data_IF_591421032795
#
_entry.id   IF_591421032795
#
_cell.length_a   1.000
_cell.length_b   1.000
_cell.length_c   1.000
_cell.angle_alpha   90.00
_cell.angle_beta   90.00
_cell.angle_gamma   90.00
#
_symmetry.space_group_name_H-M   'P 1'
#
loop_
_entity.id
_entity.type
_entity.pdbx_description
1 polymer ?
#
# COMPACT_ATOMS: atom_id res chain seq x y z
N UNK A 1 6.05 -4.11 12.85
CA UNK A 1 5.95 -5.11 14.09
C UNK A 1 7.15 -4.31 15.16
N UNK A 2 8.62 -4.04 14.57
CA UNK A 2 9.46 -3.65 15.65
C UNK A 2 9.28 -2.18 15.75
N UNK A 3 8.67 -1.09 14.82
CA UNK A 3 8.67 0.14 14.96
C UNK A 3 7.36 0.12 16.66
N UNK A 4 6.50 -0.41 16.28
CA UNK A 4 5.63 -0.78 17.23
C UNK A 4 6.23 -1.32 18.97
N UNK A 5 7.02 -2.17 18.96
CA UNK A 5 7.65 -2.76 20.01
C UNK A 5 8.49 -1.39 20.35
N UNK A 6 9.47 -1.03 19.65
CA UNK A 6 10.19 -0.10 20.16
C UNK A 6 9.62 1.09 20.68
N UNK A 7 7.95 1.88 20.28
CA UNK A 7 7.96 2.71 20.70
C UNK A 7 7.28 2.52 22.14
N UNK A 8 5.94 1.24 22.32
CA UNK A 8 6.02 0.83 23.28
C UNK A 8 7.32 0.88 24.43
N UNK A 9 8.06 0.51 24.19
CA UNK A 9 9.42 -0.07 25.08
C UNK A 9 10.13 1.07 25.54
N UNK A 10 10.14 2.10 24.55
CA UNK A 10 10.02 3.99 25.01
C UNK A 10 9.32 4.25 26.13
N UNK A 11 7.79 4.26 25.32
CA UNK A 11 6.95 4.43 26.43
C UNK A 11 6.99 4.33 27.93
N UNK A 12 7.65 2.91 27.63
CA UNK A 12 7.42 2.07 29.55
C UNK A 12 8.69 2.15 30.06
N UNK A 13 9.93 3.05 29.14
CA UNK A 13 11.08 3.11 30.34
C UNK A 13 11.05 4.51 30.32
N UNK A 14 10.39 5.61 29.84
CA UNK A 14 10.07 7.01 29.82
C UNK A 14 10.42 7.94 31.20
N UNK A 15 11.31 8.47 31.66
CA UNK A 15 11.75 8.69 32.90
C UNK A 15 11.76 7.76 34.07
N UNK A 16 12.42 6.57 33.51
CA UNK A 16 12.93 5.40 34.85
C UNK A 16 14.34 5.37 34.33
N UNK A 17 15.20 5.37 35.73
CA UNK A 17 16.31 5.45 35.67
C UNK A 17 16.92 4.06 36.30
N UNK A 18 17.96 3.33 35.45
CA UNK A 18 18.27 1.94 35.55
C UNK A 18 19.64 1.77 34.38
N UNK A 19 20.55 1.02 34.99
CA UNK A 19 21.63 0.92 34.04
C UNK A 19 21.06 0.89 32.28
N UNK A 20 21.74 1.09 31.61
CA UNK A 20 21.49 1.37 30.36
C UNK A 20 20.10 1.77 29.73
N UNK A 21 19.56 2.62 30.65
CA UNK A 21 17.64 2.94 29.95
C UNK A 21 18.40 4.51 29.14
N UNK A 22 19.35 4.74 29.14
CA UNK A 22 19.46 5.64 28.06
C UNK A 22 19.91 5.50 26.61
N UNK A 23 20.57 4.47 26.72
CA UNK A 23 21.34 4.03 25.12
C UNK A 23 19.55 3.30 24.62
N UNK A 24 18.80 2.65 25.62
CA UNK A 24 17.88 1.62 24.77
C UNK A 24 16.73 2.35 24.71
N UNK A 25 16.42 4.23 25.55
CA UNK A 25 15.90 4.81 24.92
C UNK A 25 15.73 5.19 23.55
N UNK A 26 17.77 5.73 23.34
CA UNK A 26 17.90 6.30 22.12
C UNK A 26 17.54 5.26 21.06
N UNK A 27 18.13 4.34 21.39
CA UNK A 27 17.79 2.82 20.30
C UNK A 27 16.47 3.16 20.09
N UNK A 28 15.57 3.27 21.32
CA UNK A 28 14.04 3.11 20.07
C UNK A 28 13.50 3.86 19.33
N UNK A 29 13.62 5.18 20.11
CA UNK A 29 12.93 6.27 19.35
C UNK A 29 14.21 6.75 18.16
N UNK A 30 15.41 6.01 17.96
CA UNK A 30 16.22 5.91 16.50
C UNK A 30 15.32 5.25 15.73
N UNK A 31 15.10 4.19 15.97
CA UNK A 31 14.47 3.06 15.20
C UNK A 31 13.02 3.40 14.96
N UNK A 32 12.10 4.74 15.84
CA UNK A 32 10.84 4.75 15.50
C UNK A 32 11.09 5.71 14.58
N UNK A 33 11.90 6.70 14.47
CA UNK A 33 12.19 7.64 13.98
C UNK A 33 12.18 7.23 12.16
N UNK A 34 13.42 6.67 12.41
CA UNK A 34 14.10 5.84 11.03
C UNK A 34 12.71 5.25 10.12
N UNK A 35 12.23 4.24 11.19
CA UNK A 35 11.00 3.77 10.40
C UNK A 35 9.74 4.53 9.92
N UNK A 36 9.16 5.94 10.43
CA UNK A 36 8.42 6.51 10.09
C UNK A 36 8.34 7.15 8.50
N UNK A 37 9.38 7.37 8.28
CA UNK A 37 10.06 8.22 6.91
C UNK A 37 10.03 6.54 6.18
N UNK A 38 10.86 5.34 6.26
CA UNK A 38 11.05 4.00 5.62
C UNK A 38 9.91 4.05 5.38
N UNK A 39 8.85 3.89 5.97
CA UNK A 39 7.43 3.09 5.52
C UNK A 39 6.77 3.64 4.62
N UNK A 40 6.82 5.39 4.45
CA UNK A 40 5.98 6.42 3.80
C UNK A 40 7.03 6.02 2.20
N UNK A 41 8.11 5.32 2.17
CA UNK A 41 8.58 5.42 1.31
C UNK A 41 8.73 3.88 0.41
N UNK A 42 8.48 2.93 1.68
CA UNK A 42 8.49 1.20 0.95
C UNK A 42 6.89 1.54 0.39
N UNK A 43 5.53 2.04 0.91
CA UNK A 43 4.45 2.65 0.46
C UNK A 43 4.42 3.05 -0.67
N UNK A 44 5.17 3.95 -1.35
CA UNK A 44 5.31 4.35 -2.65
C UNK A 44 5.58 3.43 -3.32
N UNK A 45 7.26 2.78 -3.46
CA UNK A 45 7.59 1.57 -4.13
C UNK A 45 6.61 0.59 -4.33
N UNK A 46 5.84 0.06 -3.31
CA UNK A 46 5.11 -0.59 -3.51
C UNK A 46 3.61 -0.47 -4.27
N UNK A 47 3.37 0.59 -4.07
CA UNK A 47 2.33 0.76 -5.33
C UNK A 47 2.77 1.55 -6.66
N UNK A 48 4.19 2.03 -6.61
CA UNK A 48 4.99 1.84 -7.90
C UNK A 48 4.80 1.04 -9.01
N UNK A 49 5.06 -0.24 -8.09
CA UNK A 49 5.31 -1.54 -8.47
C UNK A 49 3.84 -2.51 -9.09
N UNK A 50 2.80 -1.52 -7.96
CA UNK A 50 1.33 -2.84 -8.27
C UNK A 50 1.17 -2.09 -9.53
N UNK A 51 0.88 -0.95 -9.78
CA UNK A 51 0.68 0.23 -10.98
C UNK A 51 1.62 -0.42 -11.91
N UNK A 52 2.75 -0.32 -12.46
CA UNK A 52 3.23 -0.39 -13.40
C UNK A 52 3.98 -1.74 -13.72
N UNK A 53 4.02 -2.86 -12.71
CA UNK A 53 4.57 -4.13 -12.84
C UNK A 53 5.95 -4.09 -13.70
N UNK A 54 6.77 -3.05 -13.60
CA UNK A 54 8.08 -2.57 -14.15
C UNK A 54 9.27 -2.54 -13.10
N UNK A 55 10.11 -3.56 -13.04
CA UNK A 55 11.32 -3.38 -12.44
C UNK A 55 12.32 -2.56 -12.70
N UNK A 56 12.59 -2.03 -13.99
CA UNK A 56 13.12 -0.94 -14.33
C UNK A 56 12.80 0.20 -14.02
N UNK A 57 11.60 0.69 -13.78
CA UNK A 57 10.52 2.05 -14.00
C UNK A 57 10.61 1.90 -12.56
N UNK A 58 10.43 0.85 -11.36
CA UNK A 58 10.65 0.85 -10.06
C UNK A 58 11.88 0.90 -9.45
N UNK A 59 13.17 0.64 -10.15
CA UNK A 59 14.57 1.09 -10.07
C UNK A 59 14.90 2.82 -10.14
N UNK A 60 14.05 3.34 -11.13
CA UNK A 60 14.67 4.51 -10.89
C UNK A 60 13.65 5.78 -10.49
N UNK A 61 12.45 4.63 -10.10
CA UNK A 61 11.00 5.42 -8.85
C UNK A 61 12.16 5.80 -7.82
N UNK A 62 12.57 4.44 -7.10
CA UNK A 62 13.50 4.43 -6.15
C UNK A 62 14.39 5.34 -5.70
N UNK A 63 15.23 5.61 -6.79
CA UNK A 63 16.68 6.66 -6.54
C UNK A 63 15.90 7.91 -5.85
N UNK A 64 14.46 8.34 -6.86
CA UNK A 64 14.06 9.47 -6.60
C UNK A 64 13.39 9.59 -5.80
N UNK A 65 12.73 8.82 -5.20
CA UNK A 65 12.02 8.36 -4.11
C UNK A 65 12.98 8.80 -2.74
N UNK A 66 14.13 7.93 -2.66
CA UNK A 66 15.09 7.33 -1.62
C UNK A 66 15.39 8.63 -1.27
N UNK A 67 15.59 10.01 -2.00
CA UNK A 67 16.50 11.23 -1.62
C UNK A 67 15.98 11.51 -0.46
N UNK A 68 14.53 12.03 -0.52
CA UNK A 68 14.21 12.10 0.97
C UNK A 68 14.33 11.16 2.59
N UNK A 69 14.46 10.10 2.42
CA UNK A 69 14.77 9.17 3.24
C UNK A 69 16.34 9.11 3.30
N UNK A 70 16.99 8.96 1.94
CA UNK A 70 18.74 9.88 2.56
C UNK A 70 18.76 10.96 3.47
N UNK A 71 18.23 11.80 3.11
CA UNK A 71 18.61 13.25 4.00
C UNK A 71 18.20 12.70 5.47
N UNK A 72 16.99 12.52 5.43
CA UNK A 72 16.68 12.07 6.97
C UNK A 72 17.42 11.54 7.55
N UNK A 73 17.73 10.39 7.20
CA UNK A 73 18.83 9.37 7.27
C UNK A 73 20.01 10.01 7.56
N UNK A 74 20.32 11.10 7.02
CA UNK A 74 22.06 11.84 7.13
C UNK A 74 21.59 12.70 8.68
N UNK A 75 20.14 12.82 8.58
CA UNK A 75 19.97 13.92 9.70
C UNK A 75 20.24 13.39 10.80
N UNK A 76 19.69 11.99 10.96
CA UNK A 76 19.45 11.07 11.92
C UNK A 76 20.91 11.18 12.30
N UNK A 77 21.68 10.41 11.73
CA UNK A 77 23.37 10.12 11.73
C UNK A 77 23.65 11.89 12.77
N UNK A 78 23.16 12.81 12.40
CA UNK A 78 23.74 14.18 13.18
C UNK A 78 23.09 14.07 14.77
N UNK A 79 22.07 13.59 14.79
CA UNK A 79 21.12 13.90 15.95
C UNK A 79 21.84 12.42 16.87
N UNK A 80 22.49 11.53 16.21
CA UNK A 80 22.96 10.38 17.57
C UNK A 80 24.42 11.16 18.21
N UNK A 81 24.87 12.31 17.29
CA UNK A 81 25.92 12.72 18.39
C UNK A 81 25.43 14.14 19.60
N UNK A 82 24.05 14.03 19.73
CA UNK A 82 23.59 14.61 21.12
C UNK A 82 23.05 16.30 20.59
N UNK A 83 23.08 16.58 19.26
CA UNK A 83 22.48 17.61 18.60
C UNK A 83 20.84 18.11 18.53
N UNK A 84 20.46 17.07 19.41
CA UNK A 84 18.92 17.10 20.01
C UNK A 84 18.20 17.72 18.04
N UNK A 85 18.16 17.22 17.35
CA UNK A 85 17.98 17.86 16.24
C UNK A 85 15.95 17.16 15.62
N UNK A 86 15.72 15.85 16.20
CA UNK A 86 14.64 15.26 16.10
C UNK A 86 14.42 14.64 17.63
N UNK A 87 14.81 14.66 18.07
CA UNK A 87 14.42 14.04 19.92
C UNK A 87 15.97 14.32 20.58
N UNK A 88 15.34 14.74 21.86
CA UNK A 88 16.70 14.54 23.07
C UNK A 88 16.34 13.90 24.34
N UNK A 89 16.63 13.36 24.80
CA UNK A 89 17.00 12.33 26.11
C UNK A 89 17.55 13.31 27.30
N UNK A 90 16.65 13.91 28.33
CA UNK A 90 16.73 14.62 29.36
C UNK A 90 17.82 13.45 30.08
N UNK A 91 18.66 14.20 31.66
CA UNK A 91 19.72 13.57 32.29
C UNK A 91 18.87 12.90 33.55
N UNK A 92 17.39 13.15 33.22
CA UNK A 92 16.63 11.77 33.97
C UNK A 92 15.59 10.85 32.76
N UNK A 93 15.95 10.72 31.88
CA UNK A 93 15.85 9.71 30.84
C UNK A 93 14.33 10.05 30.32
N UNK A 94 13.85 11.48 30.25
CA UNK A 94 12.51 11.94 29.69
C UNK A 94 12.52 12.63 28.09
N UNK A 95 12.13 11.84 27.63
CA UNK A 95 11.80 11.95 26.18
C UNK A 95 11.33 13.26 25.49
N UNK A 96 12.28 14.42 25.14
CA UNK A 96 11.38 15.54 24.34
C UNK A 96 11.52 15.36 22.66
N UNK A 97 10.57 16.03 21.91
CA UNK A 97 10.81 16.39 20.47
C UNK A 97 11.68 17.62 20.78
N UNK A 98 12.38 17.16 19.78
CA UNK A 98 13.39 18.18 18.91
C UNK A 98 12.84 18.97 17.80
N UNK A 99 13.28 20.06 17.63
CA UNK A 99 12.75 21.27 16.87
C UNK A 99 12.92 20.98 14.88
N UNK A 100 13.38 20.08 14.63
CA UNK A 100 13.19 19.41 13.37
C UNK A 100 12.36 18.35 12.81
N UNK A 101 11.36 17.95 14.17
CA UNK A 101 10.59 16.92 14.22
C UNK A 101 9.45 16.93 13.35
N UNK A 102 8.97 18.39 13.15
CA UNK A 102 8.03 18.88 11.60
C UNK A 102 8.64 18.41 10.36
N UNK A 103 9.81 18.22 10.33
CA UNK A 103 10.31 17.49 8.85
C UNK A 103 10.03 16.29 8.56
N UNK A 104 9.77 15.41 9.46
CA UNK A 104 9.68 13.92 9.28
C UNK A 104 8.29 14.09 9.16
N UNK A 105 7.44 14.68 10.03
CA UNK A 105 5.79 14.64 9.20
C UNK A 105 5.81 15.70 7.87
N UNK A 106 6.52 16.22 7.20
CA UNK A 106 6.54 16.82 6.23
C UNK A 106 6.97 15.65 5.28
N UNK A 107 7.88 15.42 5.04
CA UNK A 107 8.21 14.35 4.38
C UNK A 107 7.00 12.93 4.50
N UNK A 108 6.64 12.69 5.15
CA UNK A 108 5.54 11.86 4.80
C UNK A 108 4.42 11.94 4.25
N UNK A 109 4.18 13.69 4.62
CA UNK A 109 3.01 14.06 3.66
C UNK A 109 3.84 14.44 2.38
N UNK A 110 4.43 14.50 2.01
CA UNK A 110 5.36 14.51 0.31
C UNK A 110 5.09 12.78 -0.41
N UNK A 111 5.27 12.08 0.74
CA UNK A 111 5.31 10.54 0.34
C UNK A 111 3.61 10.10 0.08
N UNK A 112 2.57 10.63 0.65
CA UNK A 112 1.00 10.71 0.88
C UNK A 112 0.65 11.35 -0.12
N UNK A 113 0.97 12.32 -0.98
CA UNK A 113 0.84 13.18 -1.98
C UNK A 113 1.23 13.21 -3.42
N UNK A 114 2.60 12.26 -3.48
CA UNK A 114 3.03 11.61 -4.42
C UNK A 114 1.86 10.52 -4.64
N UNK A 115 1.76 9.27 -3.20
CA UNK A 115 0.93 8.34 -3.85
C UNK A 115 -0.48 8.58 -4.59
N UNK A 116 -0.92 9.44 -3.93
CA UNK A 116 -1.95 9.99 -4.94
C UNK A 116 -2.30 10.63 -6.21
N UNK A 117 -1.03 11.19 -6.48
CA UNK A 117 -0.47 11.62 -7.57
C UNK A 117 -0.20 10.75 -8.57
N UNK A 118 0.10 9.84 -8.20
CA UNK A 118 0.94 8.19 -8.53
C UNK A 118 -0.49 7.40 -9.28
N UNK A 119 -1.27 7.13 -8.61
CA UNK A 119 -2.86 6.53 -8.50
C UNK A 119 -3.43 7.31 -9.62
N UNK A 120 -3.42 8.68 -9.22
CA UNK A 120 -4.53 9.88 -10.53
C UNK A 120 -4.21 9.56 -11.78
N UNK A 121 -2.62 9.67 -11.70
CA UNK A 121 -1.85 9.49 -13.29
C UNK A 121 -2.16 8.35 -14.09
N UNK A 122 -1.62 7.10 -13.12
CA UNK A 122 -2.11 5.73 -13.83
C UNK A 122 -3.46 5.39 -13.82
N UNK A 123 -4.67 6.00 -13.59
CA UNK A 123 -6.15 5.87 -14.06
C UNK A 123 -6.21 6.84 -15.56
N UNK A 124 -5.63 7.97 -15.64
CA UNK A 124 -5.59 9.10 -16.26
C UNK A 124 -4.98 8.38 -17.25
N UNK A 125 -3.79 7.97 -17.11
CA UNK A 125 -3.34 7.24 -18.67
C UNK A 125 -4.24 5.89 -19.11
N UNK A 126 -5.23 5.60 -18.34
CA UNK A 126 -5.77 4.06 -18.61
C UNK A 126 -5.06 2.91 -18.31
N UNK A 127 -4.11 2.97 -17.37
CA UNK A 127 -3.84 1.75 -16.59
C UNK A 127 -5.04 1.51 -15.78
N UNK A 128 -5.40 0.22 -15.72
CA UNK A 128 -6.84 -0.01 -15.00
C UNK A 128 -6.48 -0.35 -13.77
N UNK A 129 -5.74 0.43 -12.73
CA UNK A 129 -6.27 0.17 -11.33
C UNK A 129 -7.45 0.40 -10.88
N UNK A 130 -7.81 -0.45 -10.96
CA UNK A 130 -9.80 0.07 -10.72
C UNK A 130 -10.01 -0.09 -9.50
N UNK A 131 -9.17 -0.66 -8.30
CA UNK A 131 -9.09 -1.24 -6.89
C UNK A 131 -7.73 -0.74 -6.13
N UNK A 132 -7.27 0.14 -6.45
CA UNK A 132 -6.21 0.53 -5.62
C UNK A 132 -6.55 1.00 -4.50
N UNK A 133 -6.14 0.70 -3.71
CA UNK A 133 -6.42 1.20 -1.89
C UNK A 133 -5.78 2.31 -1.40
N UNK A 134 -5.29 3.31 -2.35
CA UNK A 134 -4.68 4.41 -2.06
C UNK A 134 -4.93 5.51 -0.64
N UNK A 135 -6.08 5.77 -0.65
CA UNK A 135 -6.85 6.41 0.23
C UNK A 135 -7.13 5.61 1.42
N UNK A 136 -7.17 4.07 1.01
CA UNK A 136 -7.71 3.44 2.58
C UNK A 136 -6.43 3.17 3.52
N UNK A 137 -4.98 3.57 2.90
CA UNK A 137 -3.77 3.51 3.46
C UNK A 137 -3.77 4.78 4.39
N UNK A 138 -3.57 5.92 3.32
CA UNK A 138 -3.25 7.51 3.46
C UNK A 138 -3.95 8.18 4.61
N UNK A 139 -5.75 7.83 4.56
CA UNK A 139 -6.64 8.28 5.64
C UNK A 139 -6.35 8.28 6.55
N UNK A 140 -6.23 6.54 7.31
CA UNK A 140 -6.40 6.38 8.71
C UNK A 140 -4.27 7.24 9.15
N UNK A 141 -3.33 7.15 8.41
CA UNK A 141 -2.03 7.32 8.58
C UNK A 141 -2.24 9.11 9.05
N UNK A 142 -2.91 9.95 8.28
CA UNK A 142 -2.97 11.32 8.06
C UNK A 142 -3.65 11.48 9.55
N UNK A 143 -4.63 10.84 9.91
CA UNK A 143 -5.72 11.05 11.12
C UNK A 143 -4.80 10.71 12.11
N UNK A 144 -3.75 9.41 12.78
CA UNK A 144 -2.52 9.16 13.26
C UNK A 144 -1.98 10.53 13.21
N UNK A 145 -1.39 10.97 12.46
CA UNK A 145 -0.06 11.89 12.19
C UNK A 145 -1.22 13.23 12.77
N UNK A 146 -1.56 13.93 12.52
CA UNK A 146 -2.88 15.24 12.87
C UNK A 146 -3.33 14.76 14.66
N UNK A 147 -3.34 13.82 15.00
CA UNK A 147 -3.89 13.47 16.53
C UNK A 147 -2.42 13.80 17.45
N UNK A 148 -1.21 12.47 16.69
CA UNK A 148 -0.39 12.74 17.42
C UNK A 148 0.65 14.21 17.49
N UNK A 149 0.27 14.99 16.49
CA UNK A 149 0.80 16.55 16.55
C UNK A 149 0.04 17.43 17.36
N UNK A 150 -1.36 17.13 17.92
CA UNK A 150 -2.42 18.02 18.23
C UNK A 150 -2.24 17.34 19.60
N UNK A 151 -2.31 16.42 20.23
CA UNK A 151 -1.94 15.56 21.47
C UNK A 151 -0.87 15.35 22.22
N UNK A 152 0.40 16.00 22.60
CA UNK A 152 1.65 15.62 22.92
C UNK A 152 1.32 14.49 23.70
N UNK A 153 1.94 13.41 23.84
CA UNK A 153 1.98 12.66 24.64
C UNK A 153 1.27 11.02 24.15
N UNK A 154 0.50 11.19 23.42
CA UNK A 154 -0.02 9.82 22.41
C UNK A 154 0.12 9.48 21.41
N UNK A 155 0.38 8.35 21.24
CA UNK A 155 1.37 7.51 20.15
C UNK A 155 -0.02 7.18 19.49
N UNK A 156 -0.28 7.80 18.31
CA UNK A 156 -1.04 7.34 16.95
C UNK A 156 -0.64 6.84 16.13
N UNK A 157 0.67 7.13 15.96
CA UNK A 157 1.23 7.29 14.05
C UNK A 157 1.27 5.73 14.15
N UNK A 158 2.01 5.05 14.50
CA UNK A 158 1.95 3.36 14.06
C UNK A 158 0.73 2.75 14.58
N UNK A 159 -0.25 3.15 15.23
CA UNK A 159 -1.54 2.42 15.55
C UNK A 159 -2.12 2.35 14.26
N UNK A 160 -2.19 3.85 13.29
CA UNK A 160 -3.20 4.26 12.57
C UNK A 160 -1.83 3.97 10.60
N UNK A 161 -0.65 3.46 11.00
CA UNK A 161 -0.17 2.68 10.05
C UNK A 161 -0.59 1.32 10.13
N UNK A 162 -1.08 0.97 11.22
CA UNK A 162 -1.21 -0.80 11.35
C UNK A 162 -2.77 -0.52 10.80
N UNK A 163 -3.51 0.17 11.02
CA UNK A 163 -4.98 -0.11 10.83
C UNK A 163 -4.80 0.17 9.09
N UNK A 164 -3.91 1.20 8.56
CA UNK A 164 -3.98 1.71 7.29
C UNK A 164 -3.57 0.51 6.72
N UNK A 165 -2.78 -0.77 6.52
CA UNK A 165 -2.52 -1.91 6.10
C UNK A 165 -3.37 -2.86 6.44
N UNK A 166 -4.07 -2.96 7.30
CA UNK A 166 -5.31 -4.24 7.56
C UNK A 166 -6.53 -3.15 6.74
N UNK A 167 -6.84 -1.99 6.20
CA UNK A 167 -7.90 -1.70 5.01
C UNK A 167 -7.30 -2.10 4.10
N UNK A 168 -5.84 -2.07 3.83
CA UNK A 168 -5.35 -2.28 2.26
C UNK A 168 -5.46 -3.52 2.37
N UNK A 169 -4.81 -4.72 3.45
CA UNK A 169 -5.03 -5.80 2.81
C UNK A 169 -6.55 -6.67 2.22
N UNK A 170 -7.38 -6.26 3.31
CA UNK A 170 -8.94 -6.57 3.16
C UNK A 170 -9.28 -6.01 1.58
N UNK A 171 -8.42 -4.73 1.34
CA UNK A 171 -9.39 -4.79 0.16
C UNK A 171 -8.39 -5.66 -0.96
N UNK A 172 -6.75 -5.89 -1.02
CA UNK A 172 -6.85 -6.80 -1.87
C UNK A 172 -7.10 -7.93 -1.68
N UNK A 173 -7.87 -8.69 -0.69
CA UNK A 173 -8.22 -9.81 -0.68
C UNK A 173 -9.20 -9.82 -1.53
N UNK A 174 -10.59 -8.81 -0.92
CA UNK A 174 -11.53 -8.28 -1.91
C UNK A 174 -11.61 -8.61 -3.10
N UNK A 175 -10.44 -8.13 -3.90
CA UNK A 175 -10.16 -7.39 -5.24
C UNK A 175 -9.46 -9.25 -5.66
N UNK A 176 -8.77 -10.04 -5.42
CA UNK A 176 -8.17 -10.97 -5.19
C UNK A 176 -9.48 -12.16 -5.34
N UNK A 177 -10.41 -11.80 -4.37
CA UNK A 177 -11.51 -12.64 -5.24
C UNK A 177 -12.55 -12.46 -5.80
N UNK A 178 -12.50 -11.62 -6.85
CA UNK A 178 -13.51 -11.07 -7.86
C UNK A 178 -12.62 -11.69 -9.40
N UNK A 179 -11.66 -12.27 -9.12
CA UNK A 179 -10.38 -12.62 -10.18
C UNK A 179 -10.51 -14.14 -10.14
N UNK A 180 -10.82 -14.57 -11.67
CA UNK A 180 -10.52 -16.12 -11.75
C UNK A 180 -9.40 -16.61 -11.74
N UNK A 181 -8.84 -17.70 -11.16
CA UNK A 181 -7.27 -17.99 -11.20
C UNK A 181 -6.88 -18.44 -12.34
N UNK A 182 -7.80 -18.71 -13.42
CA UNK A 182 -6.94 -19.43 -14.74
C UNK A 182 -6.82 -18.45 -15.28
N UNK A 183 -7.91 -17.98 -16.76
CA UNK A 183 -8.12 -17.01 -16.96
C UNK A 183 -7.69 -15.72 -16.37
N UNK A 184 -7.71 -15.57 -15.84
CA UNK A 184 -7.14 -13.68 -14.83
C UNK A 184 -8.22 -12.71 -15.31
N UNK A 185 -9.09 -13.56 -15.72
CA UNK A 185 -10.71 -12.00 -15.87
C UNK A 185 -11.45 -12.02 -14.55
N UNK A 186 -12.30 -11.41 -14.72
CA UNK A 186 -12.99 -11.25 -13.46
C UNK A 186 -14.14 -12.53 -13.31
N UNK A 187 -14.29 -13.26 -12.24
CA UNK A 187 -15.24 -14.00 -12.15
C UNK A 187 -16.99 -13.80 -11.99
N UNK A 188 -17.88 -14.20 -11.87
CA UNK A 188 -19.27 -14.80 -11.65
C UNK A 188 -19.66 -13.58 -10.13
N UNK A 189 -19.11 -13.79 -8.96
CA UNK A 189 -18.82 -12.92 -8.03
C UNK A 189 -18.59 -11.58 -8.54
N UNK A 190 -17.94 -11.39 -9.59
CA UNK A 190 -17.70 -9.98 -10.20
C UNK A 190 -18.84 -9.52 -10.91
N UNK A 191 -19.46 -10.20 -11.47
CA UNK A 191 -20.42 -10.12 -12.30
C UNK A 191 -21.71 -8.86 -11.58
N UNK A 192 -21.86 -10.02 -11.03
CA UNK A 192 -22.87 -10.01 -9.65
C UNK A 192 -22.87 -8.28 -9.40
N UNK A 193 -22.06 -8.14 -8.54
CA UNK A 193 -21.63 -6.86 -7.86
C UNK A 193 -21.66 -5.72 -8.94
N UNK A 194 -21.02 -6.39 -9.93
CA UNK A 194 -21.23 -4.98 -10.72
C UNK A 194 -22.18 -5.07 -11.78
N UNK A 195 -23.24 -5.86 -12.12
CA UNK A 195 -24.34 -5.37 -12.24
C UNK A 195 -25.51 -4.94 -11.20
N UNK A 196 -25.23 -5.42 -9.89
CA UNK A 196 -26.09 -4.77 -8.92
C UNK A 196 -25.41 -2.99 -8.89
N UNK A 197 -24.68 -2.34 -9.65
CA UNK A 197 -24.22 -1.48 -8.93
C UNK A 197 -24.32 -0.88 -10.82
N UNK A 198 -24.64 -1.33 -11.54
CA UNK A 198 -25.13 -1.10 -13.06
C UNK A 198 -26.44 -0.46 -12.66
N UNK A 199 -27.13 -0.96 -12.07
CA UNK A 199 -29.16 -1.44 -11.97
C UNK A 199 -29.22 -0.15 -10.81
N UNK A 200 -28.28 0.51 -10.08
CA UNK A 200 -28.23 1.23 -9.08
C UNK A 200 -28.22 2.50 -9.85
N UNK A 201 -27.23 2.89 -11.46
CA UNK A 201 -27.04 4.08 -12.10
C UNK A 201 -27.98 4.58 -12.81
N UNK A 202 -28.92 3.69 -13.26
CA UNK A 202 -29.79 4.26 -14.40
C UNK A 202 -29.39 4.55 -15.71
N UNK A 203 -27.80 3.85 -16.33
CA UNK A 203 -27.58 3.82 -17.70
C UNK A 203 -28.32 3.27 -18.11
N UNK A 204 -28.93 3.65 -19.57
CA UNK A 204 -29.18 2.90 -20.77
C UNK A 204 -29.16 2.00 -21.37
N UNK A 205 -27.50 2.20 -21.96
CA UNK A 205 -27.25 1.38 -23.04
C UNK A 205 -25.90 0.36 -22.53
N UNK A 206 -26.72 -0.84 -22.12
CA UNK A 206 -25.83 -1.83 -21.87
C UNK A 206 -25.67 -2.99 -22.58
N UNK A 207 -24.70 -3.43 -22.77
CA UNK A 207 -24.67 -4.83 -24.12
C UNK A 207 -23.76 -5.96 -23.03
N UNK A 208 -24.25 -6.62 -23.60
CA UNK A 208 -23.61 -8.24 -22.87
C UNK A 208 -23.24 -9.07 -24.31
N UNK A 209 -22.45 -9.61 -24.59
CA UNK A 209 -21.90 -10.39 -25.42
C UNK A 209 -21.50 -12.03 -24.58
N UNK A 210 -22.46 -12.87 -24.55
CA UNK A 210 -21.89 -14.30 -24.22
C UNK A 210 -20.97 -15.14 -24.90
N UNK A 211 -19.80 -15.65 -24.65
CA UNK A 211 -18.48 -16.36 -26.08
C UNK A 211 -18.55 -17.64 -25.24
N UNK A 212 -18.55 -18.69 -25.89
CA UNK A 212 -18.12 -20.51 -25.56
C UNK A 212 -17.16 -20.23 -26.10
N UNK A 213 -16.92 -21.70 -25.59
CA UNK A 213 -15.32 -22.44 -26.31
C UNK A 213 -15.99 -24.04 -26.88
N UNK A 214 -15.74 -23.70 -28.31
CA UNK A 214 -16.53 -24.76 -29.02
C UNK A 214 -15.62 -26.00 -28.55
N UNK A 215 -15.82 -27.07 -28.17
CA UNK A 215 -15.36 -28.53 -27.88
C UNK A 215 -14.46 -28.43 -26.94
N UNK A 216 -14.30 -27.96 -26.06
CA UNK A 216 -13.45 -26.99 -24.66
C UNK A 216 -12.86 -28.49 -24.26
N UNK A 217 -14.31 -29.63 -23.40
CA UNK A 217 -14.30 -31.08 -23.15
C UNK A 217 -12.99 -31.61 -24.33
N UNK A 218 -13.63 -31.60 -25.36
CA UNK A 218 -12.35 -32.42 -25.97
C UNK A 218 -10.94 -32.33 -26.22
N UNK A 219 -10.55 -30.85 -25.75
CA UNK A 219 -9.32 -30.42 -25.47
C UNK A 219 -8.84 -30.80 -24.36
N UNK A 220 -9.61 -31.15 -23.16
CA UNK A 220 -9.14 -31.81 -21.83
C UNK A 220 -9.15 -32.96 -22.02
N UNK A 221 -10.10 -33.85 -22.78
CA UNK A 221 -10.14 -34.99 -23.10
C UNK A 221 -9.04 -35.82 -23.93
N UNK A 222 -8.11 -34.93 -25.39
CA UNK A 222 -7.12 -35.34 -25.66
C UNK A 222 -6.09 -34.70 -25.21
N UNK A 223 -6.00 -33.92 -24.32
CA UNK A 223 -4.27 -33.50 -24.00
C UNK A 223 -4.58 -32.99 -22.60
N UNK A 224 -5.43 -33.29 -21.74
CA UNK A 224 -5.08 -33.42 -20.42
C UNK A 224 -5.53 -31.88 -19.78
N UNK A 225 -6.34 -31.64 -18.54
CA UNK A 225 -6.30 -30.42 -18.26
C UNK A 225 -5.49 -28.97 -17.65
N UNK A 226 -3.89 -29.58 -17.79
CA UNK A 226 -3.63 -28.51 -17.77
C UNK A 226 -3.24 -27.80 -19.17
N UNK A 227 -3.50 -28.80 -20.09
CA UNK A 227 -3.89 -27.95 -21.61
C UNK A 227 -4.65 -27.06 -21.98
N UNK A 228 -5.88 -27.79 -21.27
CA UNK A 228 -7.28 -26.51 -21.10
C UNK A 228 -7.18 -25.41 -20.65
N UNK A 229 -6.40 -25.38 -19.16
CA UNK A 229 -6.00 -24.49 -18.44
C UNK A 229 -5.62 -23.66 -18.94
N UNK A 230 -4.39 -23.60 -20.23
CA UNK A 230 -3.74 -23.67 -20.77
C UNK A 230 -4.72 -22.29 -21.96
N UNK A 231 -5.40 -23.35 -22.25
CA UNK A 231 -6.35 -22.48 -23.42
C UNK A 231 -7.69 -21.43 -22.83
N UNK A 232 -7.67 -21.61 -22.09
CA UNK A 232 -8.51 -20.74 -21.44
C UNK A 232 -7.80 -19.14 -20.77
N UNK A 233 -6.12 -19.73 -20.26
CA UNK A 233 -5.54 -18.41 -20.10
C UNK A 233 -5.65 -17.67 -21.25
N UNK A 234 -5.12 -18.44 -21.91
CA UNK A 234 -4.86 -17.67 -23.51
C UNK A 234 -5.73 -16.76 -24.30
N UNK A 235 -7.18 -17.66 -24.00
CA UNK A 235 -8.74 -16.92 -24.32
C UNK A 235 -8.74 -15.83 -23.14
N UNK A 236 -8.62 -15.60 -22.05
CA UNK A 236 -8.56 -14.58 -20.87
C UNK A 236 -8.04 -13.34 -21.36
N UNK A 237 -6.26 -13.54 -21.87
CA UNK A 237 -4.95 -12.71 -21.89
C UNK A 237 -5.93 -11.95 -23.36
N UNK A 238 -6.10 -12.76 -24.52
CA UNK A 238 -6.87 -12.43 -25.63
C UNK A 238 -8.43 -11.40 -25.27
N UNK A 239 -9.30 -11.55 -24.89
CA UNK A 239 -10.06 -11.29 -24.26
C UNK A 239 -9.60 -9.48 -23.48
N UNK A 240 -8.63 -9.92 -22.73
CA UNK A 240 -8.29 -8.53 -21.95
C UNK A 240 -7.71 -7.41 -22.75
N UNK A 241 -7.12 -7.60 -23.80
CA UNK A 241 -6.34 -6.74 -25.10
C UNK A 241 -7.20 -6.51 -26.17
N UNK A 242 -8.63 -7.15 -26.30
CA UNK A 242 -9.13 -6.91 -27.91
C UNK A 242 -10.68 -6.04 -27.25
N UNK A 243 -10.83 -5.79 -26.32
CA UNK A 243 -12.01 -5.25 -25.41
C UNK A 243 -11.53 -3.69 -25.04
N UNK A 244 -12.45 -3.22 -25.62
CA UNK A 244 -12.23 -1.72 -25.22
C UNK A 244 -12.72 -1.28 -23.98
N UNK A 245 -12.12 -0.41 -23.37
CA UNK A 245 -11.45 0.03 -21.82
C UNK A 245 -12.54 0.30 -21.22
N UNK A 246 -14.03 0.39 -21.77
CA UNK A 246 -15.39 0.48 -21.25
C UNK A 246 -15.99 -0.87 -20.57
N UNK A 247 -15.27 -1.75 -21.88
CA UNK A 247 -15.92 -3.05 -21.71
C UNK A 247 -15.41 -4.16 -20.47
N UNK A 248 -16.06 -4.92 -19.41
CA UNK A 248 -15.28 -5.75 -18.53
C UNK A 248 -15.41 -7.33 -19.41
N UNK A 249 -14.45 -8.27 -19.63
CA UNK A 249 -14.90 -9.25 -19.66
C UNK A 249 -14.46 -9.81 -18.52
N UNK A 250 -15.65 -11.16 -18.54
CA UNK A 250 -15.76 -11.96 -17.27
C UNK A 250 -15.47 -13.40 -17.05
N UNK A 251 -15.15 -14.47 -17.13
CA UNK A 251 -15.78 -15.93 -16.90
C UNK A 251 -16.83 -16.12 -16.02
N UNK A 252 -17.99 -17.03 -16.54
CA UNK A 252 -18.84 -17.13 -15.69
C UNK A 252 -18.98 -18.62 -15.26
N UNK A 253 -18.56 -19.11 -15.99
CA UNK A 253 -17.85 -21.02 -15.83
C UNK A 253 -17.43 -20.79 -14.95
N UNK A 254 -17.60 -22.15 -14.00
CA UNK A 254 -16.89 -22.79 -13.06
C UNK A 254 -16.98 -24.32 -13.86
N UNK A 255 -16.15 -24.46 -14.01
CA UNK A 255 -15.71 -25.87 -14.86
C UNK A 255 -15.05 -26.81 -13.93
#
# INVERSE_FOLDING_TARGET
LMALIAETASFLIDGKLFPGCFALQYICNTVCTGFTVLVGYLWNLFLEFKIYRSMKRLKNKALILGFPLFAVACLMVVNLFGNGIFFDISDTNVYTRGGLTPILYVTVLIYFVESICAAHWAKYKGNSVKFFPVYYFVIPCLIGIVAQVMFYGISTGWASIAIGFVFVSLQLQTFNSFVDDISGLFNRKYFNFYMEKLCKTKRADIYGILLDVNNFKKINDDYGHYVGDGAIRNIGKILSESVPKNAVPMRMAEI
#
